data_IF_320155634186
#
_entry.id   IF_320155634186
#
_cell.length_a   1.000
_cell.length_b   1.000
_cell.length_c   1.000
_cell.angle_alpha   90.00
_cell.angle_beta   90.00
_cell.angle_gamma   90.00
#
_symmetry.space_group_name_H-M   'P 1'
#
loop_
_entity.id
_entity.type
_entity.pdbx_description
1 polymer ?
#
# COMPACT_ATOMS: atom_id res chain seq x y z
N UNK A 1 50.83 -21.85 -23.27
CA UNK A 1 51.59 -21.67 -22.60
C UNK A 1 50.72 -20.46 -21.42
N UNK A 2 50.50 -20.93 -19.79
CA UNK A 2 49.74 -19.76 -19.07
C UNK A 2 50.95 -19.30 -18.58
N UNK A 3 52.09 -19.41 -18.48
CA UNK A 3 53.02 -18.23 -18.03
C UNK A 3 54.30 -18.21 -18.85
N UNK A 4 54.41 -16.54 -18.99
CA UNK A 4 55.68 -15.85 -19.58
C UNK A 4 56.33 -14.81 -19.69
N UNK A 5 56.98 -14.20 -20.00
CA UNK A 5 57.92 -13.13 -19.55
C UNK A 5 57.70 -12.40 -20.59
N UNK A 6 57.36 -11.09 -19.70
CA UNK A 6 57.26 -9.84 -20.11
C UNK A 6 58.82 -9.05 -20.51
N UNK A 7 58.62 -8.33 -21.38
CA UNK A 7 59.89 -7.82 -21.49
C UNK A 7 60.20 -6.51 -20.28
N UNK A 8 59.52 -5.67 -20.36
CA UNK A 8 59.05 -4.73 -19.18
C UNK A 8 58.87 -4.89 -18.08
N UNK A 9 58.90 -6.21 -17.55
CA UNK A 9 59.07 -6.20 -16.34
C UNK A 9 60.01 -8.22 -15.50
N UNK A 10 60.93 -7.63 -14.67
CA UNK A 10 61.58 -8.39 -13.90
C UNK A 10 60.71 -9.65 -13.79
N UNK A 11 59.79 -9.79 -13.62
CA UNK A 11 59.09 -10.66 -12.86
C UNK A 11 58.03 -11.48 -14.27
N UNK A 12 58.26 -12.80 -14.03
CA UNK A 12 57.31 -13.92 -14.65
C UNK A 12 55.50 -13.29 -14.52
N UNK A 13 54.74 -13.47 -15.81
CA UNK A 13 53.52 -13.27 -15.81
C UNK A 13 52.63 -14.49 -15.93
N UNK A 14 51.45 -14.75 -15.22
CA UNK A 14 50.51 -15.66 -15.77
C UNK A 14 49.25 -15.01 -16.54
N UNK A 15 48.76 -15.92 -17.55
CA UNK A 15 47.27 -15.56 -17.90
C UNK A 15 46.91 -16.83 -18.57
N UNK A 16 45.55 -16.92 -17.81
CA UNK A 16 44.35 -18.04 -18.56
C UNK A 16 43.12 -17.59 -17.62
N UNK A 17 42.85 -18.68 -18.83
CA UNK A 17 41.19 -18.58 -18.83
C UNK A 17 40.20 -19.85 -17.99
N UNK A 18 39.70 -19.96 -17.44
CA UNK A 18 38.48 -20.57 -16.80
C UNK A 18 37.56 -20.38 -16.58
N UNK A 19 36.42 -21.52 -17.10
CA UNK A 19 34.83 -21.16 -17.03
C UNK A 19 34.18 -19.42 -17.83
N UNK A 20 35.36 -19.26 -18.89
CA UNK A 20 34.87 -17.72 -19.41
C UNK A 20 35.22 -16.46 -18.59
N UNK A 21 35.76 -16.72 -17.47
CA UNK A 21 36.80 -15.80 -16.71
C UNK A 21 38.44 -15.65 -17.03
N UNK A 22 38.64 -14.70 -17.10
CA UNK A 22 39.79 -14.28 -17.65
C UNK A 22 40.84 -13.81 -16.31
N UNK A 23 42.05 -14.50 -16.22
CA UNK A 23 42.46 -14.20 -14.62
C UNK A 23 44.39 -14.09 -15.40
N UNK A 24 44.65 -12.77 -15.09
CA UNK A 24 46.20 -12.38 -15.42
C UNK A 24 46.87 -11.49 -14.30
N UNK A 25 48.09 -11.78 -14.30
CA UNK A 25 48.76 -10.84 -12.87
C UNK A 25 50.49 -11.25 -13.07
N UNK A 26 51.17 -10.65 -12.10
CA UNK A 26 52.24 -11.16 -11.86
C UNK A 26 52.51 -12.46 -10.70
N UNK A 27 53.27 -12.79 -11.01
CA UNK A 27 53.93 -14.09 -10.23
C UNK A 27 54.74 -13.67 -8.83
N UNK A 28 55.64 -12.11 -8.85
CA UNK A 28 57.10 -11.49 -8.60
C UNK A 28 57.31 -12.78 -8.51
N UNK A 29 57.76 -13.60 -9.25
CA UNK A 29 59.18 -14.28 -9.00
C UNK A 29 59.78 -14.60 -10.41
N UNK A 30 61.30 -14.50 -10.33
CA UNK A 30 62.22 -14.41 -11.15
C UNK A 30 62.38 -15.40 -12.19
N UNK A 31 61.92 -16.73 -11.38
CA UNK A 31 62.38 -17.96 -12.10
C UNK A 31 61.35 -18.62 -12.51
N UNK A 32 61.50 -19.43 -13.99
CA UNK A 32 60.45 -19.92 -14.35
C UNK A 32 59.39 -21.27 -13.52
N UNK A 33 60.11 -21.84 -12.64
CA UNK A 33 59.83 -23.19 -11.42
C UNK A 33 58.84 -22.37 -10.81
N UNK A 34 59.30 -21.78 -10.53
CA UNK A 34 58.56 -20.91 -9.17
C UNK A 34 57.31 -20.01 -9.69
N UNK A 35 57.19 -19.16 -11.18
CA UNK A 35 56.54 -18.68 -11.57
C UNK A 35 55.18 -19.98 -11.79
N UNK A 36 55.40 -20.99 -12.23
CA UNK A 36 54.80 -21.85 -12.45
C UNK A 36 54.05 -22.65 -11.53
N UNK A 37 54.92 -22.82 -10.38
CA UNK A 37 53.95 -23.22 -8.63
C UNK A 37 53.27 -22.09 -8.04
N UNK A 38 53.25 -20.37 -8.43
CA UNK A 38 52.46 -19.49 -8.44
C UNK A 38 51.28 -19.86 -9.16
N UNK A 39 51.25 -20.15 -10.71
CA UNK A 39 50.13 -20.12 -11.75
C UNK A 39 49.32 -21.06 -11.16
N UNK A 40 49.64 -22.29 -10.49
CA UNK A 40 49.04 -23.32 -10.44
C UNK A 40 48.13 -23.09 -9.40
N UNK A 41 48.76 -21.99 -7.87
CA UNK A 41 48.09 -21.83 -6.88
C UNK A 41 46.70 -20.79 -7.10
N UNK A 42 47.42 -19.98 -8.01
CA UNK A 42 46.21 -18.82 -8.58
C UNK A 42 44.96 -19.55 -9.37
N UNK A 43 45.30 -20.59 -10.06
CA UNK A 43 44.65 -21.08 -11.10
C UNK A 43 43.48 -22.11 -9.85
N UNK A 44 44.02 -22.86 -8.82
CA UNK A 44 43.06 -23.27 -7.82
C UNK A 44 41.99 -22.27 -6.90
N UNK A 45 43.09 -20.88 -6.65
CA UNK A 45 41.95 -19.84 -6.22
C UNK A 45 41.07 -19.61 -7.09
N UNK A 46 41.66 -19.33 -8.52
CA UNK A 46 40.53 -18.97 -9.56
C UNK A 46 39.31 -19.73 -9.58
N UNK A 47 39.63 -21.58 -9.53
CA UNK A 47 38.65 -21.97 -9.74
C UNK A 47 37.68 -22.32 -8.66
N UNK A 48 38.11 -22.31 -6.74
CA UNK A 48 37.61 -21.64 -5.75
C UNK A 48 36.48 -20.65 -5.98
N UNK A 49 37.14 -19.22 -6.53
CA UNK A 49 36.67 -18.58 -6.42
C UNK A 49 35.46 -18.38 -7.74
N UNK A 50 35.56 -19.09 -8.96
CA UNK A 50 34.02 -18.95 -9.48
C UNK A 50 33.38 -20.45 -9.50
N UNK A 51 33.67 -21.23 -8.66
CA UNK A 51 32.92 -21.68 -7.89
C UNK A 51 31.83 -21.71 -6.94
N UNK A 52 32.23 -20.82 -5.97
CA UNK A 52 31.66 -19.93 -5.23
C UNK A 52 30.78 -19.09 -5.84
N UNK A 53 31.28 -18.53 -7.26
CA UNK A 53 30.31 -17.10 -7.85
C UNK A 53 28.91 -18.05 -8.64
N UNK A 54 29.28 -19.05 -9.17
CA UNK A 54 28.11 -20.51 -9.71
C UNK A 54 27.56 -20.96 -8.62
N UNK A 55 27.74 -21.54 -7.09
CA UNK A 55 26.93 -21.65 -6.08
C UNK A 55 26.41 -20.72 -5.76
N UNK A 56 26.52 -19.06 -5.55
CA UNK A 56 26.11 -18.41 -5.26
C UNK A 56 24.84 -17.95 -6.33
N UNK A 57 24.74 -18.11 -7.47
CA UNK A 57 24.05 -17.84 -8.75
C UNK A 57 22.86 -19.11 -8.73
N UNK A 58 23.02 -20.47 -8.21
CA UNK A 58 22.55 -21.09 -8.28
C UNK A 58 21.44 -21.45 -7.00
N UNK A 59 22.05 -20.33 -5.84
CA UNK A 59 20.98 -20.53 -4.58
C UNK A 59 19.94 -19.15 -5.01
N UNK A 60 19.93 -18.22 -5.41
CA UNK A 60 19.07 -17.65 -6.23
C UNK A 60 17.77 -17.65 -6.61
N UNK A 61 17.41 -19.13 -6.82
CA UNK A 61 16.03 -19.87 -7.03
C UNK A 61 15.02 -18.71 -6.20
N UNK A 62 14.12 -18.42 -7.17
CA UNK A 62 13.09 -18.07 -6.80
C UNK A 62 12.22 -17.94 -5.28
N UNK A 63 12.41 -19.55 -4.99
CA UNK A 63 11.88 -20.06 -3.65
C UNK A 63 12.31 -19.39 -2.75
N UNK A 64 13.73 -19.91 -2.82
CA UNK A 64 15.20 -19.04 -2.02
C UNK A 64 14.84 -17.92 -1.38
N UNK A 65 14.73 -17.05 -2.67
CA UNK A 65 14.27 -15.40 -1.92
C UNK A 65 13.55 -15.11 -1.53
N UNK A 66 11.99 -15.66 -2.17
CA UNK A 66 11.17 -15.44 -1.46
C UNK A 66 11.09 -16.32 -0.42
N UNK A 67 11.67 -16.83 0.42
CA UNK A 67 11.50 -17.42 1.63
C UNK A 67 12.58 -16.51 2.73
N UNK A 68 13.35 -16.47 2.18
CA UNK A 68 14.58 -15.54 2.97
C UNK A 68 13.83 -13.98 3.09
N UNK A 69 12.66 -13.08 1.92
CA UNK A 69 12.36 -12.36 1.41
C UNK A 69 11.10 -12.50 3.29
N UNK A 70 10.60 -13.57 3.04
CA UNK A 70 9.46 -13.15 3.79
C UNK A 70 10.42 -13.70 5.16
N UNK A 71 11.06 -14.44 5.73
CA UNK A 71 11.20 -14.59 6.86
C UNK A 71 11.77 -13.03 7.39
N UNK A 72 12.58 -12.50 6.44
CA UNK A 72 13.42 -10.92 7.25
C UNK A 72 12.18 -9.80 7.45
N UNK A 73 11.26 -9.74 6.06
CA UNK A 73 10.42 -8.50 5.80
C UNK A 73 9.23 -8.99 5.97
N UNK A 74 8.35 -10.09 4.86
CA UNK A 74 7.07 -10.21 5.33
C UNK A 74 6.28 -10.65 6.25
N UNK A 75 6.87 -11.85 7.16
CA UNK A 75 6.18 -12.07 8.64
C UNK A 75 6.16 -10.97 9.65
N UNK A 76 6.86 -10.28 9.44
CA UNK A 76 6.75 -8.89 10.18
C UNK A 76 6.04 -8.13 9.76
N UNK A 77 4.87 -8.26 8.93
CA UNK A 77 3.71 -7.16 7.90
C UNK A 77 2.54 -7.05 9.08
N UNK A 78 2.17 -6.31 9.50
CA UNK A 78 1.43 -6.34 10.46
C UNK A 78 -0.11 -6.02 9.71
N UNK A 79 -1.39 -6.77 10.38
CA UNK A 79 -2.44 -6.74 9.85
C UNK A 79 -2.54 -7.40 8.88
N UNK A 80 -3.56 -7.51 7.45
CA UNK A 80 -3.79 -7.60 6.35
C UNK A 80 -2.48 -8.10 5.64
N UNK A 81 -1.49 -7.20 5.97
CA UNK A 81 -0.16 -7.05 4.81
C UNK A 81 0.82 -8.42 4.97
N UNK A 82 1.26 -8.74 5.77
CA UNK A 82 1.80 -10.28 5.59
C UNK A 82 0.88 -11.40 4.48
N UNK A 83 -0.95 -11.39 5.35
CA UNK A 83 -1.20 -12.72 4.43
C UNK A 83 -1.36 -12.48 2.33
N UNK A 84 -1.27 -10.98 2.81
CA UNK A 84 -1.61 -10.46 1.45
C UNK A 84 -0.01 -10.78 0.97
N UNK A 85 1.11 -10.60 1.06
CA UNK A 85 2.12 -10.52 0.76
C UNK A 85 2.64 -12.18 0.87
N UNK A 86 2.45 -13.10 1.72
CA UNK A 86 2.06 -14.31 1.24
C UNK A 86 1.43 -14.93 -0.20
N UNK A 87 0.07 -14.58 -0.11
CA UNK A 87 -0.36 -14.67 -1.44
C UNK A 87 0.12 -14.26 -2.74
N UNK A 88 0.69 -13.42 -2.52
CA UNK A 88 1.56 -12.85 -3.92
C UNK A 88 3.19 -14.07 -3.84
N UNK A 89 3.75 -14.05 -3.35
CA UNK A 89 4.95 -14.93 -3.51
C UNK A 89 3.98 -16.32 -4.12
N UNK A 90 3.12 -16.73 -3.04
CA UNK A 90 2.85 -18.03 -4.11
C UNK A 90 2.26 -17.97 -5.65
N UNK A 91 1.81 -17.03 -5.81
CA UNK A 91 1.71 -16.67 -7.02
C UNK A 91 2.73 -16.53 -8.11
N UNK A 92 3.64 -15.81 -7.49
CA UNK A 92 4.86 -15.49 -8.28
C UNK A 92 5.76 -17.02 -8.50
N UNK A 93 5.59 -18.10 -7.00
CA UNK A 93 6.22 -19.48 -7.68
C UNK A 93 5.11 -20.06 -8.63
N UNK A 94 4.33 -19.90 -8.56
CA UNK A 94 2.88 -20.82 -9.14
C UNK A 94 3.16 -20.37 -10.78
N UNK A 95 3.42 -19.07 -11.05
CA UNK A 95 3.61 -18.62 -12.30
C UNK A 95 5.44 -18.76 -13.04
N UNK A 96 6.15 -18.89 -12.52
CA UNK A 96 7.60 -18.88 -12.81
C UNK A 96 8.01 -20.55 -12.48
N UNK A 97 7.55 -21.01 -11.83
CA UNK A 97 8.49 -22.19 -11.04
C UNK A 97 9.39 -21.61 -9.76
N UNK A 98 9.39 -23.09 -8.52
CA UNK A 98 10.73 -22.56 -7.26
C UNK A 98 11.52 -22.48 -7.86
N UNK A 99 12.12 -23.28 -8.72
CA UNK A 99 13.66 -23.24 -9.27
C UNK A 99 14.00 -22.36 -10.01
N UNK A 100 12.70 -21.24 -10.65
CA UNK A 100 13.74 -19.93 -11.34
C UNK A 100 14.66 -18.83 -11.18
N UNK A 101 15.57 -19.16 -11.51
CA UNK A 101 17.07 -18.10 -10.78
C UNK A 101 16.26 -16.72 -11.32
N UNK A 102 15.86 -16.06 -10.08
CA UNK A 102 15.81 -14.15 -10.38
C UNK A 102 16.66 -13.63 -11.09
N UNK A 103 17.14 -13.88 -11.49
CA UNK A 103 18.33 -12.94 -12.16
C UNK A 103 18.41 -13.18 -13.83
N UNK A 104 17.33 -14.63 -13.73
CA UNK A 104 17.14 -14.76 -15.51
C UNK A 104 15.85 -14.39 -15.62
N UNK A 105 15.10 -13.94 -14.93
CA UNK A 105 13.78 -13.17 -14.98
C UNK A 105 13.85 -11.83 -15.59
N UNK A 106 13.52 -11.47 -17.38
CA UNK A 106 13.58 -10.34 -17.71
C UNK A 106 12.31 -10.08 -18.39
N UNK A 107 12.59 -8.58 -18.63
CA UNK A 107 11.00 -7.61 -19.00
C UNK A 107 10.50 -8.55 -19.98
N UNK A 108 10.53 -9.64 -20.87
CA UNK A 108 9.59 -10.34 -20.94
C UNK A 108 8.61 -11.27 -20.21
N UNK A 109 9.63 -11.49 -19.46
CA UNK A 109 8.83 -12.67 -18.43
C UNK A 109 7.91 -12.03 -17.41
N UNK A 110 8.21 -11.11 -17.19
CA UNK A 110 7.60 -9.80 -16.12
C UNK A 110 6.22 -9.35 -17.07
N UNK A 111 6.08 -9.33 -18.59
CA UNK A 111 5.29 -8.81 -19.37
C UNK A 111 4.28 -10.12 -19.25
N UNK A 112 5.01 -11.42 -19.36
CA UNK A 112 3.92 -12.85 -19.39
C UNK A 112 3.30 -12.72 -18.09
N UNK A 113 3.68 -12.66 -17.47
CA UNK A 113 3.19 -12.48 -15.91
C UNK A 113 1.97 -11.71 -15.59
N UNK A 114 1.92 -9.98 -16.28
CA UNK A 114 1.21 -9.05 -16.08
C UNK A 114 -0.05 -9.81 -17.23
N UNK A 115 0.34 -10.44 -18.09
CA UNK A 115 -0.60 -11.00 -19.23
C UNK A 115 -1.54 -12.07 -18.39
N UNK A 116 -0.63 -13.45 -17.64
CA UNK A 116 -1.57 -14.11 -16.92
C UNK A 116 -2.21 -13.43 -16.47
N UNK A 117 -1.87 -12.59 -15.07
CA UNK A 117 -2.31 -12.46 -13.89
C UNK A 117 -3.91 -11.58 -14.59
N UNK A 118 -3.84 -10.98 -15.80
CA UNK A 118 -4.95 -10.16 -15.68
C UNK A 118 -6.03 -10.96 -15.92
N UNK A 119 -5.66 -12.41 -16.98
CA UNK A 119 -6.73 -13.00 -16.98
C UNK A 119 -7.48 -13.95 -15.82
N UNK A 120 -6.72 -13.41 -14.59
CA UNK A 120 -7.76 -14.33 -13.55
C UNK A 120 -9.29 -13.55 -13.19
N UNK A 121 -9.82 -13.86 -12.20
CA UNK A 121 -11.44 -13.74 -11.68
C UNK A 121 -11.26 -13.36 -10.28
N UNK A 122 -12.07 -12.64 -10.22
CA UNK A 122 -11.85 -12.07 -8.42
C UNK A 122 -12.84 -13.52 -7.51
N UNK A 123 -12.89 -13.44 -6.51
CA UNK A 123 -13.45 -14.32 -5.52
C UNK A 123 -14.75 -14.08 -5.45
N UNK A 124 -15.36 -12.86 -6.01
CA UNK A 124 -16.72 -12.13 -6.35
C UNK A 124 -17.18 -12.72 -7.35
N UNK A 125 -16.85 -13.43 -8.56
CA UNK A 125 -17.77 -13.52 -9.66
C UNK A 125 -17.44 -13.84 -10.48
N UNK A 126 -17.54 -13.40 -12.03
CA UNK A 126 -16.91 -13.49 -13.29
C UNK A 126 -16.18 -12.47 -13.78
N UNK A 127 -16.05 -11.54 -13.05
CA UNK A 127 -15.21 -10.28 -13.29
C UNK A 127 -13.70 -10.64 -13.08
N UNK A 128 -12.97 -10.47 -13.95
CA UNK A 128 -11.52 -9.92 -14.07
C UNK A 128 -11.14 -9.12 -12.55
N UNK A 129 -9.92 -9.78 -12.61
CA UNK A 129 -9.46 -8.74 -11.10
C UNK A 129 -8.76 -7.36 -11.78
N UNK A 130 -9.15 -6.41 -10.76
CA UNK A 130 -8.70 -5.01 -11.52
C UNK A 130 -7.09 -4.72 -11.28
N UNK A 131 -6.55 -3.48 -12.24
CA UNK A 131 -5.16 -3.38 -12.55
C UNK A 131 -4.69 -2.97 -11.24
N UNK A 132 -5.10 -2.55 -10.41
CA UNK A 132 -4.49 -1.99 -8.43
C UNK A 132 -4.46 -4.05 -8.45
N UNK A 133 -5.19 -4.92 -8.40
CA UNK A 133 -4.58 -6.11 -8.05
C UNK A 133 -3.70 -7.62 -8.69
N UNK A 134 -3.39 -6.65 -10.07
CA UNK A 134 -2.53 -7.38 -10.89
C UNK A 134 -1.06 -6.89 -10.99
N UNK A 135 -1.15 -4.85 -10.12
CA UNK A 135 0.21 -4.66 -10.42
C UNK A 135 0.47 -5.00 -8.95
N UNK A 136 -0.68 -5.47 -7.71
CA UNK A 136 0.05 -5.76 -6.51
C UNK A 136 1.00 -6.76 -6.81
N UNK A 137 1.15 -7.78 -7.96
CA UNK A 137 2.13 -9.02 -7.78
C UNK A 137 3.07 -8.90 -8.48
N UNK A 138 2.75 -7.78 -9.61
CA UNK A 138 4.59 -6.94 -10.20
C UNK A 138 5.15 -6.28 -8.86
N UNK A 139 4.27 -5.47 -8.31
CA UNK A 139 5.12 -4.81 -7.26
C UNK A 139 6.09 -5.71 -6.29
N UNK A 140 5.52 -7.11 -6.27
CA UNK A 140 5.63 -8.47 -5.01
C UNK A 140 7.05 -8.26 -5.70
N UNK A 141 7.00 -8.78 -7.36
CA UNK A 141 8.44 -9.32 -7.66
C UNK A 141 9.29 -8.01 -7.85
N UNK A 142 9.26 -6.84 -8.18
CA UNK A 142 10.19 -5.54 -7.76
C UNK A 142 10.45 -5.83 -6.43
N UNK A 143 10.01 -5.85 -5.40
CA UNK A 143 10.22 -6.14 -3.56
C UNK A 143 11.10 -7.13 -3.96
N UNK A 144 11.06 -8.30 -4.39
CA UNK A 144 12.08 -9.21 -4.56
C UNK A 144 14.04 -9.15 -5.06
N UNK A 145 13.58 -7.97 -6.32
CA UNK A 145 14.90 -7.90 -6.61
C UNK A 145 15.15 -6.57 -5.95
N UNK A 146 14.70 -6.22 -5.39
CA UNK A 146 15.27 -4.65 -4.71
C UNK A 146 15.85 -5.20 -3.04
N UNK A 147 15.30 -6.15 -2.42
CA UNK A 147 15.87 -7.16 -1.52
C UNK A 147 17.23 -7.95 -1.85
N UNK A 148 16.82 -8.51 -3.25
CA UNK A 148 18.32 -9.42 -2.94
C UNK A 148 19.42 -8.35 -3.30
N UNK A 149 19.34 -6.89 -4.25
CA UNK A 149 20.50 -6.48 -4.84
C UNK A 149 20.88 -6.01 -2.93
N UNK A 150 20.12 -5.55 -1.86
CA UNK A 150 20.77 -5.33 -0.39
C UNK A 150 21.43 -6.83 -0.17
N UNK A 151 21.26 -7.61 -0.79
CA UNK A 151 22.42 -9.05 -0.12
C UNK A 151 23.14 -9.30 -1.20
N UNK A 152 23.83 -8.35 -1.99
CA UNK A 152 24.71 -8.34 -3.04
C UNK A 152 24.23 -9.05 -4.49
N UNK A 153 23.43 -9.47 -4.48
CA UNK A 153 23.06 -9.66 -5.74
C UNK A 153 23.11 -8.64 -6.85
N UNK A 154 23.85 -9.39 -7.72
CA UNK A 154 23.83 -8.27 -9.20
C UNK A 154 22.81 -8.56 -10.26
N UNK A 155 22.31 -7.77 -11.36
CA UNK A 155 21.37 -8.19 -12.04
C UNK A 155 21.83 -8.02 -13.47
N UNK A 156 22.46 -8.64 -14.42
CA UNK A 156 22.96 -8.19 -15.91
C UNK A 156 21.15 -7.17 -16.51
N UNK A 157 20.60 -8.06 -16.32
CA UNK A 157 19.36 -7.08 -16.98
C UNK A 157 18.20 -7.28 -15.73
N UNK A 158 18.14 -5.56 -15.50
CA UNK A 158 16.62 -5.76 -14.74
C UNK A 158 15.33 -5.26 -15.65
N UNK A 159 14.33 -5.99 -15.48
CA UNK A 159 13.01 -5.51 -15.88
C UNK A 159 13.01 -3.57 -15.59
N UNK A 160 12.11 -3.05 -16.60
CA UNK A 160 11.90 -1.61 -16.85
C UNK A 160 10.61 -1.70 -15.93
N UNK A 161 10.69 -1.73 -14.59
CA UNK A 161 9.10 -1.92 -13.84
C UNK A 161 8.04 -1.10 -14.14
N UNK A 162 8.46 0.34 -14.59
CA UNK A 162 7.45 1.03 -15.11
C UNK A 162 6.44 1.27 -16.12
N UNK A 163 6.97 -0.36 -17.12
CA UNK A 163 6.51 -0.27 -18.42
C UNK A 163 5.79 -1.38 -18.35
N UNK A 164 5.64 -2.09 -16.77
CA UNK A 164 4.74 -3.28 -16.73
C UNK A 164 3.38 -2.98 -15.71
N UNK A 165 3.57 -1.48 -15.15
CA UNK A 165 2.55 -0.97 -14.38
C UNK A 165 1.36 -0.78 -15.02
N UNK A 166 0.37 -1.22 -14.76
CA UNK A 166 -1.04 -1.10 -15.25
C UNK A 166 -1.64 0.06 -14.78
N UNK A 167 -2.33 1.23 -15.77
CA UNK A 167 -2.57 2.31 -15.24
C UNK A 167 -4.22 2.06 -14.15
N UNK A 168 -4.16 2.49 -13.23
CA UNK A 168 -4.94 2.20 -12.09
C UNK A 168 -6.33 3.22 -12.55
N UNK A 169 -7.55 2.27 -12.57
CA UNK A 169 -8.20 3.89 -12.79
C UNK A 169 -8.18 5.04 -11.59
N UNK A 170 -8.94 6.06 -11.74
CA UNK A 170 -8.88 7.56 -10.60
C UNK A 170 -9.91 6.87 -9.17
N UNK A 171 -9.72 6.89 -8.28
CA UNK A 171 -10.42 6.56 -7.10
C UNK A 171 -11.64 7.29 -7.03
N UNK A 172 -13.19 6.66 -7.59
CA UNK A 172 -13.77 6.96 -7.21
C UNK A 172 -14.62 7.95 -5.96
N UNK A 173 -14.37 9.57 -6.39
CA UNK A 173 -15.17 10.26 -4.96
C UNK A 173 -16.40 10.09 -5.30
N UNK A 174 -17.13 9.38 -4.32
CA UNK A 174 -18.43 9.43 -4.37
C UNK A 174 -19.60 10.37 -2.64
N UNK A 175 -20.39 11.25 -3.25
CA UNK A 175 -21.15 12.15 -2.21
C UNK A 175 -22.31 11.18 -1.79
N UNK A 176 -22.81 11.63 -0.89
CA UNK A 176 -24.40 11.11 -0.27
C UNK A 176 -25.04 12.30 -0.71
N UNK A 177 -26.09 12.29 -1.16
CA UNK A 177 -27.37 13.00 -1.65
C UNK A 177 -28.16 12.74 -0.43
N UNK A 178 -28.96 13.76 -0.19
CA UNK A 178 -30.05 14.23 0.98
C UNK A 178 -30.91 13.92 1.44
N UNK A 179 -31.22 12.80 0.14
CA UNK A 179 -32.67 11.75 0.06
C UNK A 179 -31.98 10.62 0.50
N UNK A 180 -30.83 9.80 -0.32
CA UNK A 180 -30.11 8.86 0.30
C UNK A 180 -29.95 8.67 1.71
N UNK A 181 -29.22 9.82 2.12
CA UNK A 181 -28.70 9.62 3.41
C UNK A 181 -29.80 9.62 4.20
N UNK A 182 -31.17 9.99 3.98
CA UNK A 182 -32.76 9.51 4.89
C UNK A 182 -33.36 8.15 4.98
N UNK A 183 -32.54 7.68 3.20
CA UNK A 183 -33.02 6.19 2.95
C UNK A 183 -31.98 5.51 3.96
N UNK A 184 -30.96 5.73 3.96
CA UNK A 184 -30.01 5.00 4.94
C UNK A 184 -30.60 5.06 6.32
N UNK A 185 -30.43 6.13 6.76
CA UNK A 185 -31.22 6.38 7.78
C UNK A 185 -32.30 5.34 8.54
N UNK A 186 -33.26 5.61 7.88
CA UNK A 186 -34.41 4.57 7.71
C UNK A 186 -34.09 3.49 7.71
N UNK A 187 -33.41 2.50 6.92
CA UNK A 187 -32.93 1.83 6.11
C UNK A 187 -32.15 0.72 7.70
N UNK A 188 -31.45 1.99 8.68
CA UNK A 188 -30.37 1.19 9.75
C UNK A 188 -31.70 1.66 11.29
N UNK A 189 -31.14 0.52 11.76
CA UNK A 189 -32.10 -0.13 12.75
C UNK A 189 -31.51 0.77 14.17
N UNK A 190 -32.90 0.99 14.89
CA UNK A 190 -31.98 2.05 16.01
C UNK A 190 -30.82 2.07 16.87
N UNK A 191 -30.58 0.75 16.60
CA UNK A 191 -28.96 0.25 18.12
C UNK A 191 -28.56 0.34 17.21
N UNK A 192 -28.19 0.27 16.13
CA UNK A 192 -27.10 0.49 15.28
C UNK A 192 -26.67 1.86 14.41
N UNK A 193 -27.81 2.83 14.77
CA UNK A 193 -27.80 4.29 13.78
C UNK A 193 -26.49 5.04 14.48
N UNK A 194 -26.00 5.34 15.80
CA UNK A 194 -25.05 5.57 16.29
C UNK A 194 -23.71 5.43 15.63
N UNK A 195 -23.45 4.34 15.46
CA UNK A 195 -22.53 4.23 15.00
C UNK A 195 -22.12 4.46 13.44
N UNK A 196 -23.51 4.19 12.61
CA UNK A 196 -22.92 5.11 11.23
C UNK A 196 -23.39 6.49 10.83
N UNK A 197 -24.21 7.26 12.34
CA UNK A 197 -23.95 8.80 12.28
C UNK A 197 -22.31 9.02 12.73
N UNK A 198 -21.74 8.32 13.85
CA UNK A 198 -20.33 8.80 13.98
C UNK A 198 -19.64 8.81 12.88
N UNK A 199 -19.96 7.53 12.06
CA UNK A 199 -18.85 7.36 10.89
C UNK A 199 -18.66 8.60 9.80
N UNK A 200 -19.78 8.97 9.66
CA UNK A 200 -20.01 10.25 9.04
C UNK A 200 -20.07 11.58 9.32
N UNK A 201 -19.93 11.81 10.55
CA UNK A 201 -19.45 12.65 11.39
C UNK A 201 -17.65 12.69 11.83
N UNK A 202 -17.47 11.93 12.10
CA UNK A 202 -15.95 11.33 12.38
C UNK A 202 -15.32 11.66 11.01
N UNK A 203 -15.77 10.61 9.51
CA UNK A 203 -14.56 10.42 8.70
C UNK A 203 -13.27 9.53 8.89
N UNK A 204 -13.89 8.71 10.47
CA UNK A 204 -12.85 7.61 10.71
C UNK A 204 -13.19 6.19 9.80
N UNK A 205 -11.76 5.64 9.39
CA UNK A 205 -12.04 4.04 8.91
C UNK A 205 -12.77 3.43 9.67
N UNK A 206 -13.59 2.45 9.05
CA UNK A 206 -14.46 1.54 10.00
C UNK A 206 -13.56 0.77 11.08
N UNK A 207 -12.50 0.17 11.15
CA UNK A 207 -12.08 0.03 12.59
C UNK A 207 -11.53 1.11 13.41
N UNK A 208 -11.19 2.09 12.79
CA UNK A 208 -11.08 3.09 13.69
C UNK A 208 -12.36 3.86 14.28
N UNK A 209 -13.47 3.14 13.52
CA UNK A 209 -15.01 3.80 14.19
C UNK A 209 -15.67 2.95 15.70
N UNK A 210 -14.61 1.87 15.69
CA UNK A 210 -15.23 0.46 16.55
C UNK A 210 -14.08 1.13 17.79
N UNK A 211 -14.29 2.41 18.52
CA UNK A 211 -14.18 2.40 19.75
C UNK A 211 -14.13 2.17 21.25
N UNK A 212 -13.15 2.25 22.12
CA UNK A 212 -13.23 1.96 22.94
C UNK A 212 -13.86 3.08 23.98
N UNK A 213 -14.19 3.03 25.35
CA UNK A 213 -14.55 3.87 26.11
C UNK A 213 -13.03 4.62 26.73
N UNK A 214 -12.11 4.10 26.82
CA UNK A 214 -10.61 4.17 27.42
C UNK A 214 -10.16 5.52 25.79
N UNK A 215 -10.59 5.23 24.50
CA UNK A 215 -10.05 5.98 23.28
C UNK A 215 -11.17 7.14 23.67
N UNK A 216 -11.48 7.72 24.60
CA UNK A 216 -12.35 8.70 24.75
C UNK A 216 -12.18 9.77 25.47
N UNK A 217 -11.71 10.68 25.43
CA UNK A 217 -10.90 11.59 26.36
C UNK A 217 -11.74 13.00 26.52
N UNK A 218 -12.45 12.73 27.53
CA UNK A 218 -14.19 13.61 27.33
C UNK A 218 -13.43 15.09 27.86
N UNK A 219 -12.34 15.28 28.90
CA UNK A 219 -11.60 16.59 29.53
C UNK A 219 -10.97 17.22 28.40
N UNK A 220 -10.00 17.16 27.79
CA UNK A 220 -9.16 16.84 26.38
C UNK A 220 -10.00 17.27 24.89
N UNK A 221 -11.41 16.84 25.27
CA UNK A 221 -12.29 16.79 24.36
C UNK A 221 -12.16 16.20 22.83
N UNK A 222 -11.35 14.56 23.20
CA UNK A 222 -10.34 14.35 22.02
C UNK A 222 -10.77 12.78 22.25
N UNK A 223 -11.23 12.23 20.69
CA UNK A 223 -10.83 10.63 20.80
C UNK A 223 -9.39 10.56 20.54
N UNK A 224 -8.36 9.75 20.99
CA UNK A 224 -7.36 9.42 20.50
C UNK A 224 -7.18 8.13 20.71
N UNK A 225 -6.93 7.50 19.14
CA UNK A 225 -7.07 6.21 18.88
C UNK A 225 -5.53 5.49 18.14
N UNK A 226 -5.31 4.00 18.35
CA UNK A 226 -4.01 3.92 17.34
C UNK A 226 -4.57 3.18 16.15
N UNK A 227 -4.47 3.87 15.13
CA UNK A 227 -5.13 3.79 13.93
C UNK A 227 -3.91 2.26 12.99
N UNK A 228 -3.66 2.71 11.72
CA UNK A 228 -3.38 2.06 10.79
C UNK A 228 -1.89 1.79 11.08
N UNK A 229 -1.11 1.15 11.08
CA UNK A 229 0.67 0.83 11.23
C UNK A 229 0.93 2.07 12.59
N UNK A 230 0.18 1.87 13.37
CA UNK A 230 0.49 2.18 14.77
C UNK A 230 0.47 4.02 14.85
N UNK A 231 -0.11 4.79 13.73
CA UNK A 231 -0.30 6.07 13.81
C UNK A 231 -1.01 6.46 15.08
N UNK A 232 -1.03 7.46 15.39
CA UNK A 232 -2.42 8.06 16.50
C UNK A 232 -3.35 8.58 15.58
N UNK A 233 -4.43 8.58 15.49
CA UNK A 233 -5.55 8.99 15.23
C UNK A 233 -6.43 10.05 16.09
N UNK A 234 -6.58 11.30 15.88
CA UNK A 234 -7.24 12.41 16.77
C UNK A 234 -8.80 12.84 16.49
N UNK A 235 -9.62 12.57 17.06
CA UNK A 235 -10.81 13.64 15.99
C UNK A 235 -10.96 14.25 17.47
N UNK A 236 -11.26 15.87 17.59
CA UNK A 236 -11.81 16.30 18.01
C UNK A 236 -13.55 16.06 18.53
N UNK A 237 -14.43 15.98 19.59
CA UNK A 237 -15.48 15.71 20.34
C UNK A 237 -16.20 17.09 19.75
N UNK A 238 -16.50 17.72 18.63
CA UNK A 238 -17.59 17.83 18.72
C UNK A 238 -18.95 18.37 19.29
N UNK A 239 -19.69 19.18 19.33
CA UNK A 239 -20.90 19.18 20.02
C UNK A 239 -21.74 18.41 19.22
N UNK A 240 -21.80 17.77 18.03
CA UNK A 240 -22.25 16.85 17.59
C UNK A 240 -21.80 15.87 17.64
N UNK A 241 -20.44 15.00 17.59
CA UNK A 241 -20.37 14.04 18.15
C UNK A 241 -20.11 13.86 19.67
N UNK A 242 -20.51 15.13 20.60
CA UNK A 242 -20.61 14.58 22.11
C UNK A 242 -22.47 13.83 22.07
N UNK A 243 -23.28 14.50 21.15
CA UNK A 243 -24.38 14.42 21.18
C UNK A 243 -24.45 12.54 21.01
N UNK A 244 -23.94 12.15 20.12
CA UNK A 244 -23.89 10.61 19.60
C UNK A 244 -23.33 10.11 20.75
N UNK A 245 -22.17 10.63 21.44
CA UNK A 245 -21.53 9.57 22.24
C UNK A 245 -21.95 9.50 23.86
N UNK A 246 -23.02 10.60 23.75
CA UNK A 246 -23.05 10.45 25.51
C UNK A 246 -24.13 9.50 25.94
N UNK A 247 -25.30 9.98 25.09
CA UNK A 247 -26.24 8.76 25.38
C UNK A 247 -25.71 6.98 25.33
N UNK A 248 -24.94 6.86 24.88
CA UNK A 248 -24.57 5.51 25.58
C UNK A 248 -23.31 5.00 26.04
N UNK A 249 -23.19 6.02 27.32
CA UNK A 249 -22.79 5.18 28.46
C UNK A 249 -23.45 4.52 28.81
N UNK A 250 -22.85 3.38 29.47
CA UNK A 250 -23.20 2.39 30.47
C UNK A 250 -23.89 1.39 29.84
N UNK A 251 -24.02 1.62 28.11
CA UNK A 251 -24.62 0.44 27.16
C UNK A 251 -23.70 -0.81 27.56
N UNK A 252 -22.12 -0.37 27.93
CA UNK A 252 -20.86 -1.67 27.49
C UNK A 252 -19.74 -1.09 28.55
N UNK A 253 -18.90 -1.94 29.54
CA UNK A 253 -18.12 -1.01 30.09
C UNK A 253 -16.90 -0.91 29.46
N UNK A 254 -16.73 -1.48 28.81
CA UNK A 254 -15.42 -1.17 27.57
C UNK A 254 -15.73 -0.26 26.13
N UNK A 255 -16.85 -1.29 25.58
CA UNK A 255 -16.93 -0.56 23.92
C UNK A 255 -17.92 0.63 23.85
N UNK A 256 -17.74 1.52 22.92
CA UNK A 256 -18.75 2.60 23.10
C UNK A 256 -20.05 2.28 21.87
N UNK A 257 -19.83 1.23 20.96
CA UNK A 257 -20.35 1.00 20.08
C UNK A 257 -21.47 -0.25 20.41
N UNK A 258 -22.49 -0.94 20.57
CA UNK A 258 -23.36 -1.93 21.13
C UNK A 258 -24.21 -2.19 20.09
N UNK A 259 -25.14 -3.73 19.41
CA UNK A 259 -25.94 -4.00 18.97
C UNK A 259 -26.64 -4.58 20.03
N UNK A 260 -28.05 -4.80 19.71
CA UNK A 260 -28.85 -5.37 20.25
C UNK A 260 -28.94 -7.47 19.76
N UNK A 261 -28.84 -8.22 20.50
CA UNK A 261 -29.40 -9.61 19.48
C UNK A 261 -30.49 -9.75 19.15
N UNK A 262 -30.92 -10.07 18.02
CA UNK A 262 -32.18 -10.12 17.84
C UNK A 262 -32.30 -11.67 17.91
N UNK A 263 -31.50 -12.74 17.80
CA UNK A 263 -31.62 -14.18 18.06
C UNK A 263 -30.72 -15.01 19.36
N UNK A 264 -31.13 -15.67 19.95
CA UNK A 264 -29.76 -16.57 21.00
C UNK A 264 -29.19 -17.17 20.34
N UNK A 265 -28.21 -17.20 19.55
CA UNK A 265 -26.81 -18.21 19.17
C UNK A 265 -26.06 -17.88 18.97
N UNK A 266 -25.17 -18.69 18.68
CA UNK A 266 -23.44 -18.46 19.11
C UNK A 266 -23.30 -18.01 20.38
N UNK A 267 -23.73 -18.26 21.67
CA UNK A 267 -23.57 -17.58 22.98
C UNK A 267 -24.33 -16.08 23.13
N UNK A 268 -25.12 -15.24 22.33
CA UNK A 268 -25.60 -14.26 22.39
C UNK A 268 -27.08 -15.00 22.87
N UNK A 269 -27.69 -14.08 23.61
CA UNK A 269 -29.09 -14.01 24.10
C UNK A 269 -29.76 -12.89 23.53
N UNK A 270 -30.81 -13.12 22.80
CA UNK A 270 -32.20 -11.96 22.15
C UNK A 270 -31.52 -11.22 23.76
N UNK A 271 -32.53 -9.92 22.98
CA UNK A 271 -32.32 -8.64 23.92
C UNK A 271 -31.31 -8.27 24.48
N UNK A 272 -30.04 -8.86 24.67
CA UNK A 272 -29.13 -8.52 25.34
C UNK A 272 -27.83 -7.49 24.40
N UNK A 273 -27.17 -6.66 24.86
CA UNK A 273 -26.03 -5.57 23.94
C UNK A 273 -24.98 -6.26 24.08
N UNK A 274 -24.41 -6.34 22.95
CA UNK A 274 -23.05 -7.21 22.83
C UNK A 274 -22.08 -5.87 21.62
N UNK A 275 -20.68 -5.81 21.98
CA UNK A 275 -20.10 -5.10 21.59
C UNK A 275 -19.88 -5.18 19.79
N UNK A 276 -19.89 -4.19 19.12
CA UNK A 276 -19.94 -4.01 17.53
C UNK A 276 -18.46 -4.86 17.19
N UNK A 277 -18.80 -5.70 15.59
CA UNK A 277 -17.42 -6.10 15.73
C UNK A 277 -17.36 -5.80 14.16
N UNK A 278 -15.87 -5.72 13.69
CA UNK A 278 -15.57 -5.38 11.90
C UNK A 278 -16.53 -6.07 11.27
N UNK A 279 -16.66 -7.34 11.65
CA UNK A 279 -17.21 -8.23 10.47
C UNK A 279 -18.73 -8.23 10.90
N UNK A 280 -19.36 -7.98 11.68
CA UNK A 280 -20.63 -7.42 11.88
C UNK A 280 -21.05 -6.25 11.38
N UNK A 281 -20.01 -5.10 11.75
CA UNK A 281 -20.56 -3.75 10.98
C UNK A 281 -20.48 -3.57 9.07
N UNK A 282 -19.72 -4.60 8.73
CA UNK A 282 -19.85 -4.76 7.34
C UNK A 282 -20.96 -5.90 7.09
N UNK A 283 -21.80 -6.95 7.70
CA UNK A 283 -22.75 -7.41 7.45
C UNK A 283 -24.00 -6.57 7.43
N UNK A 284 -24.31 -5.91 8.79
CA UNK A 284 -24.83 -5.06 9.09
C UNK A 284 -25.50 -3.71 7.80
N UNK A 285 -24.09 -3.25 7.37
CA UNK A 285 -23.86 -2.23 6.31
C UNK A 285 -24.13 -2.37 4.90
N UNK A 286 -23.93 -4.24 4.71
CA UNK A 286 -24.28 -5.01 3.51
C UNK A 286 -25.87 -5.18 3.68
N UNK A 287 -26.80 -5.38 4.82
CA UNK A 287 -27.91 -5.33 4.84
C UNK A 287 -28.88 -3.90 4.78
N UNK A 288 -28.29 -3.20 5.34
CA UNK A 288 -28.55 -1.49 5.18
C UNK A 288 -28.37 -0.99 3.87
N UNK A 289 -27.72 -1.42 3.05
CA UNK A 289 -27.74 -0.88 1.38
C UNK A 289 -28.79 -1.91 1.08
N UNK A 290 -29.07 -2.99 1.00
CA UNK A 290 -29.80 -3.79 0.66
C UNK A 290 -31.25 -3.18 0.91
N UNK A 291 -31.73 -3.08 2.05
CA UNK A 291 -32.87 -2.10 2.08
C UNK A 291 -33.33 -0.77 1.55
N UNK A 292 -32.28 -0.17 2.02
CA UNK A 292 -32.04 1.64 1.32
C UNK A 292 -32.48 1.71 -0.33
N UNK A 293 -32.15 0.35 -0.77
CA UNK A 293 -31.64 0.57 -2.26
C UNK A 293 -30.83 1.40 -2.90
N UNK A 294 -30.12 1.78 -1.97
CA UNK A 294 -28.52 2.76 -2.41
C UNK A 294 -27.43 1.58 -3.05
N UNK A 295 -27.18 1.80 -3.91
CA UNK A 295 -26.64 0.94 -4.97
C UNK A 295 -24.46 1.70 -5.01
N UNK A 296 -23.70 1.23 -5.02
CA UNK A 296 -22.29 2.08 -5.76
C UNK A 296 -21.58 2.84 -4.08
N UNK A 297 -22.35 3.06 -2.92
CA UNK A 297 -22.05 3.37 -2.23
C UNK A 297 -21.25 2.76 -1.01
N UNK A 298 -20.32 2.76 -0.66
CA UNK A 298 -19.30 1.66 0.12
C UNK A 298 -19.28 2.83 1.64
N UNK A 299 -19.14 1.84 2.89
CA UNK A 299 -18.47 2.51 4.13
C UNK A 299 -17.50 3.62 3.94
N UNK A 300 -16.40 3.00 3.03
CA UNK A 300 -15.57 4.14 3.06
C UNK A 300 -15.79 5.12 2.73
N UNK A 301 -16.76 5.29 1.98
CA UNK A 301 -17.35 6.57 0.92
C UNK A 301 -18.32 7.30 1.97
N UNK A 302 -18.29 7.36 3.51
CA UNK A 302 -18.62 8.31 4.66
C UNK A 302 -17.30 9.33 4.87
N UNK A 303 -16.73 8.64 4.58
CA UNK A 303 -14.85 9.56 4.35
C UNK A 303 -14.59 10.45 3.61
N UNK A 304 -15.17 9.86 2.29
CA UNK A 304 -14.77 10.93 1.12
C UNK A 304 -15.96 11.93 1.32
N UNK A 305 -17.00 11.62 1.54
CA UNK A 305 -18.16 12.53 1.62
C UNK A 305 -17.94 13.38 2.75
N UNK A 306 -17.35 13.39 3.78
CA UNK A 306 -16.68 13.96 5.06
C UNK A 306 -15.46 14.87 4.42
N UNK A 307 -15.03 14.46 3.21
CA UNK A 307 -13.44 15.26 3.09
C UNK A 307 -13.96 16.00 1.75
N UNK A 308 -15.15 16.02 1.17
CA UNK A 308 -15.72 17.09 -0.05
C UNK A 308 -16.63 17.51 0.49
N UNK A 309 -17.43 17.76 1.57
CA UNK A 309 -18.17 18.44 2.87
C UNK A 309 -17.20 19.73 3.12
N UNK A 310 -16.37 19.30 3.84
CA UNK A 310 -15.53 19.79 4.68
C UNK A 310 -14.43 20.80 3.78
N UNK A 311 -13.79 20.52 2.31
CA UNK A 311 -13.35 21.25 1.45
C UNK A 311 -14.21 21.84 0.98
N UNK A 312 -15.25 21.94 0.53
CA UNK A 312 -16.11 22.91 -0.44
C UNK A 312 -16.34 23.69 1.00
N UNK A 313 -16.88 23.72 2.34
CA UNK A 313 -17.31 24.71 3.65
C UNK A 313 -15.93 25.56 3.37
N UNK A 314 -14.72 24.93 3.41
CA UNK A 314 -13.39 26.06 4.06
C UNK A 314 -12.09 25.75 2.71
N UNK A 315 -12.45 25.37 1.35
CA UNK A 315 -11.39 25.75 0.96
C UNK A 315 -10.24 25.40 0.77
N UNK A 316 -9.54 24.64 1.96
CA UNK A 316 -8.18 24.43 3.09
C UNK A 316 -7.91 22.88 3.17
N UNK A 317 -7.33 22.55 2.09
CA UNK A 317 -6.85 20.81 1.41
C UNK A 317 -6.46 20.50 2.75
N UNK A 318 -5.41 21.61 3.55
CA UNK A 318 -4.78 21.28 4.69
C UNK A 318 -5.43 21.13 6.04
N UNK A 319 -6.55 21.71 6.15
CA UNK A 319 -7.68 21.24 6.96
C UNK A 319 -7.86 19.87 6.92
N UNK A 320 -8.93 19.61 5.64
CA UNK A 320 -9.02 18.76 5.15
C UNK A 320 -8.02 17.09 5.74
N UNK A 321 -7.24 17.63 5.09
CA UNK A 321 -5.80 16.30 5.58
C UNK A 321 -5.55 16.40 6.93
N UNK A 322 -5.59 16.92 7.57
CA UNK A 322 -5.55 17.30 9.50
C UNK A 322 -6.84 16.57 10.01
N UNK A 323 -8.47 16.61 9.43
CA UNK A 323 -9.46 16.07 9.91
C UNK A 323 -9.35 14.70 9.60
N UNK A 324 -8.87 14.21 8.16
CA UNK A 324 -8.64 12.93 8.32
C UNK A 324 -7.63 11.95 8.58
N UNK A 325 -6.29 12.60 9.47
CA UNK A 325 -5.70 12.15 9.69
C UNK A 325 -4.57 11.54 8.47
N UNK A 326 -4.50 11.78 7.33
CA UNK A 326 -3.52 11.65 6.04
C UNK A 326 -1.97 12.34 6.73
N UNK A 327 -1.65 11.18 6.43
CA UNK A 327 0.30 11.36 6.10
C UNK A 327 0.93 12.04 5.23
N UNK A 328 0.26 11.67 3.92
CA UNK A 328 0.50 12.36 2.83
C UNK A 328 -0.45 13.36 2.17
N UNK A 329 -0.11 14.36 2.02
CA UNK A 329 -1.77 15.28 1.16
C UNK A 329 -1.64 15.12 0.03
N UNK A 330 -1.06 13.54 -0.65
CA UNK A 330 -1.25 13.32 -2.19
C UNK A 330 -2.66 12.61 -1.96
N UNK A 331 -2.64 12.14 -0.54
CA UNK A 331 -3.86 11.09 -0.70
C UNK A 331 -5.39 11.93 -0.44
N UNK A 332 -4.89 13.43 0.03
CA UNK A 332 -6.26 14.76 -0.14
C UNK A 332 -6.51 15.11 -0.99
N UNK A 333 -5.42 15.27 -2.04
CA UNK A 333 -5.37 16.22 -3.28
C UNK A 333 -6.23 15.20 -4.75
N UNK A 334 -6.72 13.74 -4.01
CA UNK A 334 -7.78 13.76 -4.85
C UNK A 334 -9.45 14.50 -4.42
N UNK A 335 -9.43 15.48 -3.86
CA UNK A 335 -10.55 15.80 -3.56
C UNK A 335 -10.34 17.58 -4.35
N UNK A 336 -9.43 17.76 -4.66
CA UNK A 336 -9.34 18.58 -5.21
C UNK A 336 -9.92 19.67 -6.37
N UNK A 337 -10.17 18.85 -7.19
CA UNK A 337 -11.49 18.83 -8.20
C UNK A 337 -12.67 19.08 -7.29
N UNK A 338 -13.22 19.50 -6.21
CA UNK A 338 -14.43 20.06 -5.63
C UNK A 338 -14.28 21.19 -6.19
N UNK A 339 -13.27 21.95 -6.25
CA UNK A 339 -12.93 23.45 -5.88
C UNK A 339 -13.13 24.07 -7.28
N UNK A 340 -13.57 23.00 -8.02
CA UNK A 340 -13.42 23.47 -9.63
C UNK A 340 -14.74 25.07 -10.04
N UNK A 341 -15.82 24.42 -9.19
CA UNK A 341 -16.76 25.84 -9.20
C UNK A 341 -15.79 26.88 -9.03
N UNK A 342 -15.31 26.81 -7.57
CA UNK A 342 -14.93 28.01 -6.74
C UNK A 342 -13.54 28.61 -7.69
N UNK A 343 -12.75 27.55 -8.30
CA UNK A 343 -12.15 28.28 -9.06
C UNK A 343 -12.23 29.25 -10.43
N UNK A 344 -13.49 28.63 -11.12
CA UNK A 344 -14.16 30.09 -11.88
C UNK A 344 -14.67 31.15 -11.29
N UNK A 345 -15.61 30.95 -10.32
CA UNK A 345 -16.11 32.53 -9.40
C UNK A 345 -14.23 33.48 -8.92
N UNK A 346 -13.22 32.88 -8.41
CA UNK A 346 -11.77 33.54 -8.36
C UNK A 346 -11.42 33.61 -9.54
N UNK A 347 -11.65 33.36 -10.92
CA UNK A 347 -11.01 33.71 -12.10
C UNK A 347 -12.27 34.89 -12.58
N UNK A 348 -13.13 34.73 -12.23
CA UNK A 348 -14.34 35.91 -12.82
C UNK A 348 -13.98 37.21 -11.46
N UNK A 349 -14.12 36.80 -10.31
CA UNK A 349 -13.71 38.48 -9.20
C UNK A 349 -12.30 38.48 -9.77
N UNK A 350 -11.10 38.46 -9.85
CA UNK A 350 -9.64 38.64 -10.50
C UNK A 350 -10.02 39.27 -11.90
N UNK A 351 -11.06 38.84 -12.23
CA UNK A 351 -11.58 39.77 -14.30
C UNK A 351 -11.78 40.76 -13.80
N UNK A 352 -13.23 40.82 -12.90
CA UNK A 352 -13.56 42.04 -12.43
C UNK A 352 -12.86 43.33 -11.75
N UNK A 353 -12.18 42.78 -10.65
CA UNK A 353 -11.42 43.65 -10.20
C UNK A 353 -10.19 44.69 -10.76
N UNK A 354 -9.83 44.04 -12.05
CA UNK A 354 -8.93 44.24 -13.04
C UNK A 354 -10.03 45.50 -13.86
N UNK A 355 -11.00 45.29 -14.18
CA UNK A 355 -12.12 46.27 -14.87
C UNK A 355 -12.11 47.41 -13.75
N UNK A 356 -12.01 47.49 -12.74
CA UNK A 356 -12.65 48.55 -11.61
C UNK A 356 -11.76 49.48 -11.57
N UNK A 357 -10.00 48.64 -11.59
CA UNK A 357 -9.10 49.50 -11.58
C UNK A 357 -8.66 50.59 -12.69
N UNK A 358 -9.08 49.59 -13.86
CA UNK A 358 -9.29 50.67 -15.31
C UNK A 358 -10.23 52.13 -15.02
N UNK A 359 -11.14 51.66 -14.44
CA UNK A 359 -12.10 52.81 -15.00
C UNK A 359 -11.86 53.77 -14.05
N UNK A 360 -11.01 53.95 -12.47
CA UNK A 360 -10.57 54.97 -12.11
C UNK A 360 -9.31 55.80 -12.05
N UNK A 361 -8.30 55.10 -13.32
CA UNK A 361 -7.42 56.11 -13.62
C UNK A 361 -7.85 56.98 -14.65
N UNK A 362 -9.23 56.52 -15.58
CA UNK A 362 -9.68 57.40 -16.96
C UNK A 362 -10.53 58.86 -16.30
N UNK A 363 -10.70 58.83 -15.00
CA UNK A 363 -11.14 60.19 -14.76
C UNK A 363 -10.14 60.95 -13.64
N UNK A 364 -9.08 60.80 -14.01
CA UNK A 364 -7.75 61.60 -13.34
C UNK A 364 -7.03 62.68 -14.40
N UNK A 365 -7.85 62.33 -15.63
CA UNK A 365 -7.40 63.50 -16.81
C UNK A 365 -7.90 64.70 -17.18
#
# INVERSE_FOLDING_TARGET
>A
MSVYKDSRSPYWQFDFQWRGHRFHGSTKTTTRREAETVERAERETARQRVTQIEAARTSLRLDDIAGRWWSEVGAHLTGGGARNAWRELDRLIAFFGKDKPLTEITGSDVAKLVAWRRGHRGPNGPRLISPFTVNATTKALRKLFTRAKLWGVRFDHEPRWRDHVLKEPQERVRELAEHEAEQLEAATRDDLAPFFVFARASGLRLRECLLQWSEVKWEARQIVKLGKGGKIVTVPITSAIRKILWPLRGHHPEHVFTFVADHTVHGRVKGRRYPMTYHGVRAAWWGIQKRSGISGFRFHDFRHNLATKLLRETGNLKLVQRALNHSDIKTTAKYAHVLDAEVAEALERVTESRKGSRTTIRKVS
#
